data_IF_537686591104
#
_entry.id   IF_537686591104
#
_cell.length_a   1.000
_cell.length_b   1.000
_cell.length_c   1.000
_cell.angle_alpha   90.00
_cell.angle_beta   90.00
_cell.angle_gamma   90.00
#
_symmetry.space_group_name_H-M   'P 1'
#
loop_
_entity.id
_entity.type
_entity.pdbx_description
1 polymer ?
#
# COMPACT_ATOMS: atom_id res chain seq x y z
N UNK A 1 -11.93 -20.54 -3.27
CA UNK A 1 -13.22 -19.98 -2.98
C UNK A 1 -13.28 -18.28 -2.73
N UNK A 2 -12.75 -18.10 -1.63
CA UNK A 2 -12.80 -16.86 -1.17
C UNK A 2 -11.82 -15.74 -2.11
N UNK A 3 -11.32 -15.96 -2.52
CA UNK A 3 -10.74 -14.46 -3.96
C UNK A 3 -11.74 -14.85 -4.79
N UNK A 4 -12.63 -15.78 -5.53
CA UNK A 4 -13.57 -16.10 -6.49
C UNK A 4 -14.96 -14.84 -5.65
N UNK A 5 -15.50 -15.01 -4.84
CA UNK A 5 -16.50 -14.89 -4.22
C UNK A 5 -15.85 -13.07 -3.71
N UNK A 6 -14.71 -12.93 -2.97
CA UNK A 6 -14.20 -11.54 -3.28
C UNK A 6 -13.90 -10.54 -4.61
N UNK A 7 -13.92 -11.52 -5.31
CA UNK A 7 -13.60 -10.94 -7.08
C UNK A 7 -15.14 -10.25 -7.60
N UNK A 8 -16.07 -11.26 -7.27
CA UNK A 8 -17.38 -11.30 -7.95
C UNK A 8 -17.48 -10.03 -6.67
N UNK A 9 -17.52 -10.05 -5.27
CA UNK A 9 -18.20 -8.84 -4.76
C UNK A 9 -17.37 -7.34 -5.13
N UNK A 10 -16.21 -7.34 -5.57
CA UNK A 10 -15.61 -6.06 -6.03
C UNK A 10 -16.40 -5.76 -7.52
N UNK A 11 -16.15 -7.17 -8.38
CA UNK A 11 -17.18 -6.34 -9.65
C UNK A 11 -18.65 -5.41 -9.49
N UNK A 12 -19.17 -6.59 -8.34
CA UNK A 12 -20.71 -6.07 -8.20
C UNK A 12 -20.50 -4.28 -7.54
N UNK A 13 -19.49 -3.86 -7.10
CA UNK A 13 -19.43 -2.45 -6.33
C UNK A 13 -18.17 -1.95 -6.80
N UNK A 14 -17.64 -1.98 -8.23
CA UNK A 14 -17.13 -1.22 -8.87
C UNK A 14 -17.37 0.07 -8.57
N UNK A 15 -18.68 0.92 -8.66
CA UNK A 15 -19.01 1.96 -8.05
C UNK A 15 -18.75 2.98 -7.32
N UNK A 16 -18.12 1.64 -6.11
CA UNK A 16 -17.21 2.22 -5.32
C UNK A 16 -16.07 3.21 -4.96
N UNK A 17 -15.33 2.43 -6.44
CA UNK A 17 -13.88 3.01 -6.92
C UNK A 17 -13.80 4.18 -7.67
N UNK A 18 -14.77 4.15 -8.28
CA UNK A 18 -14.67 6.21 -8.31
C UNK A 18 -14.97 6.80 -7.66
N UNK A 19 -15.66 6.22 -6.24
CA UNK A 19 -15.77 7.28 -4.93
C UNK A 19 -14.81 7.48 -4.40
N UNK A 20 -13.90 6.31 -3.92
CA UNK A 20 -12.39 6.12 -3.45
C UNK A 20 -11.13 6.92 -4.46
N UNK A 21 -11.59 7.04 -5.48
CA UNK A 21 -10.54 7.47 -6.30
C UNK A 21 -10.61 8.94 -6.17
N UNK A 22 -12.01 9.89 -6.11
CA UNK A 22 -11.94 11.26 -5.91
C UNK A 22 -11.64 11.55 -4.02
N UNK A 23 -11.77 10.64 -3.15
CA UNK A 23 -11.12 10.83 -1.64
C UNK A 23 -9.76 10.24 -1.86
N UNK A 24 -9.36 9.79 -2.74
CA UNK A 24 -7.90 9.78 -3.16
C UNK A 24 -7.39 11.03 -3.10
N UNK A 25 -8.04 11.26 -4.15
CA UNK A 25 -7.31 12.93 -4.87
C UNK A 25 -7.15 14.21 -4.20
N UNK A 26 -8.35 14.31 -3.33
CA UNK A 26 -8.31 14.86 -1.84
C UNK A 26 -7.34 14.47 -1.48
N UNK A 27 -7.02 13.76 -0.79
CA UNK A 27 -5.48 12.67 0.18
C UNK A 27 -4.69 13.14 -0.90
N UNK A 28 -4.15 13.28 -1.67
CA UNK A 28 -2.80 13.39 -2.82
C UNK A 28 -2.81 15.58 -2.21
N UNK A 29 -3.67 16.43 -3.03
CA UNK A 29 -3.59 17.41 -3.09
C UNK A 29 -3.38 17.96 -1.55
N UNK A 30 -4.09 16.86 0.09
CA UNK A 30 -4.04 17.51 1.30
C UNK A 30 -2.21 17.77 1.15
N UNK A 31 -1.70 16.42 1.05
CA UNK A 31 -0.25 16.04 1.13
C UNK A 31 0.48 16.90 0.14
N UNK A 32 0.25 17.25 -0.94
CA UNK A 32 0.60 18.15 -1.80
C UNK A 32 0.96 19.89 -1.49
N UNK A 33 0.06 19.78 -0.48
CA UNK A 33 -0.04 21.06 0.01
C UNK A 33 0.90 21.18 0.79
N UNK A 34 0.70 20.26 1.98
CA UNK A 34 1.42 19.94 3.20
C UNK A 34 3.08 19.87 2.36
N UNK A 35 3.21 19.34 1.78
CA UNK A 35 4.40 19.08 0.82
C UNK A 35 5.17 20.40 0.47
N UNK A 36 4.45 21.59 0.12
CA UNK A 36 4.35 22.77 -0.27
C UNK A 36 4.98 23.59 0.54
N UNK A 37 4.23 23.51 1.56
CA UNK A 37 4.30 24.31 2.84
C UNK A 37 5.31 24.36 3.82
N UNK A 38 5.94 22.84 3.54
CA UNK A 38 6.82 22.22 4.69
C UNK A 38 8.16 21.95 4.34
N UNK A 39 8.11 21.47 2.95
CA UNK A 39 9.68 21.07 2.31
C UNK A 39 9.89 22.15 1.53
N UNK A 40 9.02 22.41 0.89
CA UNK A 40 9.67 23.62 -0.72
C UNK A 40 10.13 24.60 0.21
N UNK A 41 10.10 25.29 1.26
CA UNK A 41 10.92 26.57 1.90
C UNK A 41 12.63 26.02 2.55
N UNK A 42 11.95 24.94 2.77
CA UNK A 42 13.66 24.57 3.58
C UNK A 42 14.20 23.72 2.68
N UNK A 43 14.05 23.28 1.57
CA UNK A 43 15.00 22.80 0.29
C UNK A 43 15.31 23.61 -0.95
N UNK A 44 14.82 25.01 -0.82
CA UNK A 44 14.63 26.17 -1.84
C UNK A 44 15.94 26.61 -2.33
N UNK A 45 16.91 26.69 -0.69
CA UNK A 45 18.15 27.08 -0.89
C UNK A 45 19.09 25.87 -1.61
N UNK A 46 18.51 24.70 -2.11
CA UNK A 46 19.60 23.85 -2.95
C UNK A 46 19.19 24.26 -4.19
N UNK A 47 17.94 24.23 -4.52
CA UNK A 47 17.57 25.16 -5.96
C UNK A 47 18.48 26.18 -6.22
N UNK A 48 18.59 27.06 -6.20
CA UNK A 48 19.12 28.41 -5.88
C UNK A 48 20.64 28.42 -5.72
N UNK A 49 20.85 27.30 -5.22
CA UNK A 49 22.41 27.05 -5.03
C UNK A 49 23.53 26.87 -6.42
N UNK A 50 24.67 27.60 -6.14
CA UNK A 50 25.62 27.85 -7.60
C UNK A 50 26.24 26.49 -7.94
N UNK A 51 25.95 25.70 -6.57
CA UNK A 51 26.66 23.87 -6.44
C UNK A 51 26.06 22.85 -7.14
N UNK A 52 24.40 23.16 -6.93
CA UNK A 52 23.34 22.34 -7.47
C UNK A 52 23.74 22.77 -9.55
N UNK A 53 23.53 24.54 -9.92
CA UNK A 53 23.73 24.84 -10.86
C UNK A 53 25.16 23.97 -11.75
N UNK A 54 26.43 24.08 -10.97
CA UNK A 54 27.68 23.30 -11.55
C UNK A 54 27.46 21.98 -11.38
N UNK A 55 26.81 21.11 -10.72
CA UNK A 55 26.80 20.02 -10.89
C UNK A 55 25.78 19.55 -12.19
N UNK A 56 24.94 19.83 -12.06
CA UNK A 56 23.79 19.85 -13.47
C UNK A 56 24.74 20.26 -14.72
N UNK A 57 25.15 21.46 -14.86
CA UNK A 57 26.07 22.32 -15.85
C UNK A 57 27.36 21.05 -15.89
N UNK A 58 27.85 20.18 -15.33
CA UNK A 58 29.18 19.23 -15.27
C UNK A 58 28.02 17.56 -16.31
N UNK A 59 27.01 17.62 -15.67
CA UNK A 59 26.28 16.38 -16.66
C UNK A 59 25.92 16.89 -17.77
N UNK A 60 25.40 17.72 -17.97
CA UNK A 60 25.02 18.77 -19.19
C UNK A 60 26.73 18.41 -20.46
N UNK A 61 27.60 19.09 -20.11
CA UNK A 61 28.90 19.25 -20.63
C UNK A 61 29.36 17.65 -20.62
N UNK A 62 29.23 17.15 -19.66
CA UNK A 62 29.61 15.72 -20.23
C UNK A 62 29.01 14.72 -21.29
N UNK A 63 27.41 14.95 -21.37
CA UNK A 63 26.73 14.51 -22.79
C UNK A 63 27.15 15.12 -24.06
N UNK A 64 27.54 16.77 -23.64
CA UNK A 64 27.79 17.55 -25.02
C UNK A 64 29.29 16.66 -25.30
N UNK A 65 30.78 16.67 -24.20
CA UNK A 65 31.39 16.17 -24.43
C UNK A 65 31.12 14.23 -25.57
N UNK A 66 30.63 13.34 -24.76
CA UNK A 66 30.34 12.14 -25.83
C UNK A 66 29.90 12.52 -26.93
N UNK A 67 29.09 13.55 -27.22
CA UNK A 67 28.35 13.80 -28.87
C UNK A 67 29.42 14.13 -29.77
N UNK A 68 30.52 14.99 -28.67
CA UNK A 68 31.55 16.18 -29.40
C UNK A 68 32.57 15.39 -29.67
N UNK A 69 32.95 14.07 -29.19
CA UNK A 69 34.07 13.60 -28.97
C UNK A 69 35.08 14.16 -28.20
N UNK A 70 34.95 14.98 -27.17
CA UNK A 70 35.92 15.51 -26.49
C UNK A 70 36.30 14.61 -25.56
N UNK A 71 37.66 13.83 -25.98
CA UNK A 71 38.31 12.91 -24.50
C UNK A 71 38.91 13.42 -23.74
N UNK A 72 39.66 15.17 -23.72
CA UNK A 72 40.50 15.59 -22.89
C UNK A 72 39.17 15.99 -21.28
N UNK A 73 38.23 16.56 -21.92
CA UNK A 73 37.24 16.50 -21.22
C UNK A 73 36.28 15.54 -20.35
N UNK A 74 36.58 14.20 -20.97
CA UNK A 74 36.31 12.98 -20.32
C UNK A 74 36.79 12.51 -19.50
N UNK A 75 38.17 12.87 -19.62
CA UNK A 75 39.62 11.91 -19.20
C UNK A 75 39.27 13.00 -17.55
N UNK A 76 39.18 14.22 -17.66
CA UNK A 76 38.87 14.91 -16.22
C UNK A 76 37.90 15.13 -15.48
N UNK A 77 36.78 14.67 -16.45
CA UNK A 77 35.16 14.49 -15.09
C UNK A 77 35.42 13.81 -13.85
N UNK A 78 35.97 13.04 -13.67
CA UNK A 78 36.00 11.74 -12.72
C UNK A 78 36.09 13.34 -11.72
N UNK A 79 37.62 13.34 -11.51
CA UNK A 79 37.80 14.68 -10.51
C UNK A 79 37.24 15.96 -10.30
N UNK A 80 36.70 16.36 -11.52
CA UNK A 80 35.23 17.71 -11.70
C UNK A 80 34.31 17.43 -10.77
N UNK A 81 33.95 16.13 -11.07
CA UNK A 81 32.49 15.58 -10.47
C UNK A 81 33.01 15.47 -9.29
N UNK A 82 33.53 14.79 -8.57
CA UNK A 82 33.71 14.39 -7.07
C UNK A 82 34.08 15.66 -6.50
N UNK A 83 35.08 16.48 -6.72
CA UNK A 83 35.00 18.02 -6.42
C UNK A 83 33.43 18.91 -6.63
N UNK A 84 32.85 18.63 -7.15
CA UNK A 84 31.38 19.73 -7.63
C UNK A 84 30.54 18.38 -6.51
N UNK A 85 30.87 17.30 -6.10
CA UNK A 85 29.63 16.61 -5.15
C UNK A 85 30.53 16.81 -3.77
N UNK A 86 31.99 17.03 -3.45
CA UNK A 86 31.98 17.58 -2.18
C UNK A 86 31.77 18.92 -1.98
N UNK A 87 31.46 19.80 -2.62
CA UNK A 87 31.01 21.33 -2.79
C UNK A 87 29.72 21.27 -2.43
N UNK A 88 29.06 20.32 -2.94
CA UNK A 88 27.30 20.34 -2.80
C UNK A 88 27.49 19.28 -0.98
N UNK A 89 28.50 18.80 -0.63
CA UNK A 89 28.42 18.27 0.72
C UNK A 89 28.76 19.63 1.41
N UNK A 90 29.54 19.83 1.38
CA UNK A 90 29.59 21.09 2.57
C UNK A 90 29.10 22.09 2.82
N UNK A 91 27.71 21.76 1.49
CA UNK A 91 26.66 23.11 1.21
C UNK A 91 25.59 22.37 2.49
N UNK A 92 25.61 21.31 1.67
CA UNK A 92 24.72 20.27 2.84
C UNK A 92 24.47 20.46 3.95
N UNK A 93 26.39 20.15 4.73
CA UNK A 93 26.25 19.98 6.27
C UNK A 93 26.28 21.77 6.74
N UNK A 94 26.39 22.69 5.47
CA UNK A 94 26.22 24.31 6.16
C UNK A 94 24.56 24.27 6.56
N UNK A 95 23.73 23.56 5.99
CA UNK A 95 22.52 23.19 6.81
C UNK A 95 21.80 22.13 6.72
N UNK A 96 22.57 21.48 7.47
CA UNK A 96 21.97 20.07 8.28
C UNK A 96 20.57 20.73 9.21
N UNK A 97 20.57 21.44 9.88
CA UNK A 97 19.01 22.08 10.50
C UNK A 97 17.97 21.77 9.45
N UNK A 98 18.17 22.35 8.23
CA UNK A 98 17.26 22.52 7.11
C UNK A 98 17.12 21.35 6.61
N UNK A 99 18.09 19.89 6.48
CA UNK A 99 18.13 18.87 5.80
C UNK A 99 17.18 17.97 7.13
N UNK A 100 17.51 18.32 8.28
CA UNK A 100 16.61 17.43 9.80
C UNK A 100 15.71 18.03 9.49
N UNK A 101 14.80 19.22 9.07
CA UNK A 101 13.96 19.38 8.85
C UNK A 101 13.09 19.05 8.27
N UNK A 102 13.46 18.90 7.31
CA UNK A 102 13.03 18.59 5.72
C UNK A 102 12.35 17.06 5.97
N UNK A 103 13.83 16.18 6.13
CA UNK A 103 13.20 14.54 6.39
C UNK A 103 12.26 14.39 7.97
N UNK A 104 12.06 15.39 8.84
CA UNK A 104 11.31 15.00 9.96
C UNK A 104 9.81 15.81 9.42
N UNK A 105 9.74 16.39 8.39
CA UNK A 105 8.47 17.14 8.22
C UNK A 105 8.25 16.17 6.88
N UNK A 106 9.31 15.72 6.51
CA UNK A 106 8.65 14.36 4.96
C UNK A 106 8.08 13.45 5.73
N UNK A 107 8.83 12.54 7.06
CA UNK A 107 8.28 11.48 7.69
C UNK A 107 6.34 11.93 8.08
N UNK A 108 6.30 13.09 8.52
CA UNK A 108 5.24 13.47 9.15
C UNK A 108 3.98 13.58 8.24
N UNK A 109 4.42 14.21 7.28
CA UNK A 109 3.64 13.93 6.04
C UNK A 109 3.47 13.10 5.60
N UNK A 110 4.36 11.81 5.24
CA UNK A 110 4.20 10.52 4.67
C UNK A 110 3.26 10.01 6.07
N UNK A 111 3.10 9.88 7.52
CA UNK A 111 2.13 9.48 8.46
C UNK A 111 0.89 10.05 8.25
N UNK A 112 0.94 11.48 8.06
CA UNK A 112 -0.36 12.23 7.80
C UNK A 112 -1.27 11.27 6.48
N UNK A 113 -0.53 11.52 5.20
CA UNK A 113 -1.04 10.74 4.38
C UNK A 113 -1.59 9.35 4.26
N UNK A 114 -0.46 8.54 4.81
CA UNK A 114 -1.02 7.15 5.22
C UNK A 114 -2.09 7.05 6.27
N UNK A 115 -2.55 7.85 7.32
CA UNK A 115 -3.45 8.12 8.39
C UNK A 115 -4.63 8.51 7.80
N UNK A 116 -5.12 9.04 6.48
CA UNK A 116 -5.87 10.03 5.92
C UNK A 116 -6.36 8.80 5.02
N UNK A 117 -5.38 7.93 3.81
CA UNK A 117 -5.72 6.98 3.03
C UNK A 117 -5.91 6.17 3.70
N UNK A 118 -5.69 5.68 5.00
CA UNK A 118 -6.36 4.35 5.68
C UNK A 118 -7.98 4.70 6.38
N UNK A 119 -8.03 6.16 6.53
CA UNK A 119 -9.74 6.32 6.88
C UNK A 119 -10.63 6.03 5.84
N UNK A 120 -10.04 6.07 4.65
CA UNK A 120 -10.97 6.11 3.15
C UNK A 120 -10.87 4.21 3.25
N UNK A 121 -9.90 3.94 3.58
CA UNK A 121 -9.89 2.10 3.60
C UNK A 121 -10.65 1.66 4.39
N UNK A 122 -10.64 1.88 5.88
CA UNK A 122 -11.89 1.87 6.98
C UNK A 122 -13.58 2.12 6.27
N UNK A 123 -13.47 3.42 5.65
CA UNK A 123 -14.51 3.61 5.32
C UNK A 123 -14.83 2.64 4.34
N UNK A 124 -14.19 2.29 3.19
CA UNK A 124 -14.87 1.34 1.94
C UNK A 124 -15.11 -0.09 2.85
N UNK A 125 -14.72 -0.60 3.91
CA UNK A 125 -14.67 -1.70 5.07
C UNK A 125 -16.08 -1.35 5.23
N UNK A 126 -16.48 -0.43 5.89
CA UNK A 126 -18.23 -0.34 6.37
C UNK A 126 -19.18 -0.16 4.99
N UNK A 127 -18.80 0.02 4.18
CA UNK A 127 -19.64 0.25 2.69
C UNK A 127 -19.94 -1.33 2.45
N UNK A 128 -18.79 -1.98 2.66
CA UNK A 128 -19.05 -3.85 1.97
C UNK A 128 -19.35 -4.14 2.74
N UNK A 129 -19.47 -4.00 4.20
CA UNK A 129 -19.99 -4.40 5.66
C UNK A 129 -21.60 -4.35 5.26
N UNK A 130 -22.13 -3.38 5.01
CA UNK A 130 -23.42 -3.27 4.84
C UNK A 130 -23.93 -3.86 3.77
N UNK A 131 -23.64 -3.98 2.58
CA UNK A 131 -23.53 -5.04 1.10
C UNK A 131 -24.05 -5.96 1.35
N UNK A 132 -23.01 -6.56 2.29
CA UNK A 132 -22.46 -8.00 2.96
C UNK A 132 -23.67 -8.49 3.82
N UNK A 133 -23.33 -7.73 5.18
CA UNK A 133 -24.76 -8.15 5.67
C UNK A 133 -26.44 -8.02 5.60
N UNK A 134 -26.85 -7.06 4.77
CA UNK A 134 -27.75 -6.27 4.41
C UNK A 134 -28.22 -6.03 3.10
N UNK A 135 -27.38 -5.88 1.82
CA UNK A 135 -27.08 -5.98 0.12
C UNK A 135 -27.77 -3.99 0.42
N UNK A 136 -27.36 -3.39 1.65
CA UNK A 136 -28.01 -1.61 1.78
C UNK A 136 -27.23 -0.63 0.88
N UNK A 137 -27.09 0.38 0.11
CA UNK A 137 -26.59 1.21 -0.51
C UNK A 137 -26.25 2.55 0.20
N UNK A 138 -25.37 2.09 1.66
CA UNK A 138 -24.81 3.41 2.08
C UNK A 138 -23.87 4.63 1.24
N UNK A 139 -24.39 5.88 1.73
CA UNK A 139 -23.63 6.82 0.93
C UNK A 139 -21.92 7.31 1.20
N UNK A 140 -21.02 7.18 0.76
CA UNK A 140 -19.22 7.00 1.03
C UNK A 140 -19.42 8.00 2.08
N UNK A 141 -19.73 9.45 1.63
CA UNK A 141 -19.87 10.82 2.83
C UNK A 141 -20.24 10.01 4.21
N UNK A 142 -21.25 9.73 4.52
CA UNK A 142 -22.16 9.33 5.42
C UNK A 142 -21.79 8.16 6.19
N UNK A 143 -21.38 7.07 5.36
CA UNK A 143 -20.55 6.05 6.24
C UNK A 143 -19.35 6.70 6.59
N UNK A 144 -18.03 7.33 5.80
CA UNK A 144 -16.92 7.90 6.78
C UNK A 144 -17.51 9.26 8.18
N UNK A 145 -18.51 9.92 7.81
CA UNK A 145 -18.71 10.69 9.22
C UNK A 145 -19.27 9.71 10.23
N UNK A 146 -20.03 8.80 10.25
CA UNK A 146 -20.44 7.68 11.06
C UNK A 146 -19.27 6.89 11.72
N UNK A 147 -18.43 6.95 10.96
CA UNK A 147 -16.82 5.83 11.40
C UNK A 147 -15.66 6.98 11.56
N UNK A 148 -15.97 8.40 11.48
CA UNK A 148 -14.82 9.06 11.69
C UNK A 148 -14.23 8.81 13.12
N UNK A 149 -14.62 8.51 13.95
CA UNK A 149 -14.23 8.24 15.96
C UNK A 149 -13.52 7.07 15.55
N UNK A 150 -14.05 6.03 14.84
CA UNK A 150 -13.72 4.49 15.35
C UNK A 150 -12.52 4.29 13.88
N UNK A 151 -12.48 5.23 12.85
CA UNK A 151 -11.51 5.43 11.96
C UNK A 151 -10.04 5.73 12.39
N UNK A 152 -9.95 7.00 12.95
CA UNK A 152 -9.10 7.83 13.01
C UNK A 152 -8.17 6.58 14.14
N UNK A 153 -9.16 6.37 15.57
CA UNK A 153 -8.39 5.68 16.57
C UNK A 153 -7.95 3.99 16.26
N UNK A 154 -8.61 3.49 14.75
CA UNK A 154 -8.16 2.38 14.45
C UNK A 154 -6.82 3.15 13.63
N UNK A 155 -6.63 4.12 13.37
CA UNK A 155 -5.45 4.60 12.16
C UNK A 155 -4.36 4.94 13.25
N UNK A 156 -4.75 5.57 13.99
CA UNK A 156 -3.47 6.50 14.85
C UNK A 156 -3.01 4.80 15.28
N UNK A 157 -3.12 3.89 15.89
CA UNK A 157 -2.50 2.94 16.23
C UNK A 157 -1.84 1.97 14.96
N UNK A 158 -2.59 1.29 13.40
CA UNK A 158 -2.11 0.97 12.31
C UNK A 158 -1.33 1.58 11.67
N UNK A 159 -0.87 3.06 11.80
CA UNK A 159 -0.26 3.42 10.88
C UNK A 159 0.85 3.65 11.41
N UNK A 160 1.65 3.88 12.54
CA UNK A 160 2.76 3.52 13.19
C UNK A 160 3.42 2.12 13.16
N UNK A 161 2.47 1.46 13.44
CA UNK A 161 2.74 -0.32 13.48
C UNK A 161 3.52 -1.02 11.97
N UNK A 162 2.28 -0.37 11.26
CA UNK A 162 2.84 -0.68 10.36
C UNK A 162 3.83 0.11 9.16
N UNK A 163 3.71 1.48 9.55
CA UNK A 163 5.52 1.93 8.99
C UNK A 163 6.62 1.54 9.50
N UNK A 164 6.84 0.98 11.31
CA UNK A 164 7.61 0.29 11.96
C UNK A 164 7.70 -0.53 10.84
N UNK A 165 6.66 -1.82 10.57
CA UNK A 165 6.89 -3.27 9.65
C UNK A 165 7.53 -2.64 8.70
N UNK A 166 6.79 -1.34 7.63
CA UNK A 166 7.45 -1.02 6.59
C UNK A 166 8.76 -1.00 6.79
N UNK A 167 9.05 0.06 7.55
CA UNK A 167 10.79 0.25 7.12
C UNK A 167 11.57 -0.71 7.33
N UNK A 168 11.45 -1.91 8.43
CA UNK A 168 12.37 -2.91 9.12
C UNK A 168 12.16 -4.09 7.59
N UNK A 169 10.80 -4.10 6.86
CA UNK A 169 11.42 -4.78 5.85
C UNK A 169 12.06 -4.28 4.51
N UNK A 170 11.49 -2.69 4.33
CA UNK A 170 13.07 -2.29 3.69
C UNK A 170 14.26 -2.65 3.88
N UNK A 171 14.67 -2.49 5.44
CA UNK A 171 15.97 -2.64 5.04
C UNK A 171 15.99 -4.20 5.36
N UNK A 172 15.35 -5.29 5.52
CA UNK A 172 15.25 -6.65 5.24
C UNK A 172 16.01 -7.24 4.01
N UNK A 173 15.21 -6.47 2.84
CA UNK A 173 14.98 -6.60 1.47
C UNK A 173 16.47 -6.25 1.02
N UNK A 174 16.90 -4.80 1.29
CA UNK A 174 17.72 -4.19 0.90
C UNK A 174 19.19 -4.76 1.71
N UNK A 175 18.97 -5.60 2.72
CA UNK A 175 20.50 -6.24 3.55
C UNK A 175 20.67 -7.77 3.12
N UNK A 176 19.17 -8.16 2.44
CA UNK A 176 19.21 -9.14 1.46
C UNK A 176 19.78 -9.15 0.08
N UNK A 177 19.49 -8.32 -0.42
CA UNK A 177 19.58 -7.72 -1.93
C UNK A 177 21.35 -7.97 -1.39
N UNK A 178 22.10 -7.08 -0.81
CA UNK A 178 23.63 -6.93 -0.65
C UNK A 178 24.50 -8.17 -0.29
N UNK A 179 23.12 -9.11 0.16
CA UNK A 179 23.80 -10.07 0.76
C UNK A 179 24.14 -11.39 -0.30
N UNK A 180 22.81 -11.24 -1.32
CA UNK A 180 22.87 -11.80 -2.66
C UNK A 180 23.87 -11.48 -3.91
N UNK A 181 23.93 -10.24 -3.77
CA UNK A 181 25.21 -9.60 -4.58
C UNK A 181 26.59 -10.19 -4.12
N UNK A 182 26.66 -10.51 -3.30
CA UNK A 182 27.98 -10.84 -2.48
C UNK A 182 28.40 -12.35 -2.79
N UNK A 183 27.40 -13.00 -2.58
CA UNK A 183 26.86 -14.05 -2.83
C UNK A 183 27.37 -14.94 -4.33
N UNK A 184 27.06 -14.08 -5.27
CA UNK A 184 26.66 -14.40 -6.32
C UNK A 184 27.95 -13.56 -7.65
N UNK A 185 29.14 -14.18 -7.49
CA UNK A 185 30.42 -13.17 -8.01
C UNK A 185 30.55 -13.65 -9.56
N UNK A 186 28.88 -13.62 -10.21
CA UNK A 186 28.93 -13.88 -11.89
C UNK A 186 27.92 -12.66 -12.21
N UNK A 187 28.68 -11.37 -12.88
CA UNK A 187 27.88 -10.63 -13.83
C UNK A 187 26.47 -10.32 -13.52
N UNK A 188 25.84 -9.81 -14.98
CA UNK A 188 24.64 -9.46 -14.83
C UNK A 188 23.16 -9.95 -14.47
N UNK A 189 23.46 -11.36 -14.66
CA UNK A 189 22.21 -12.78 -14.37
C UNK A 189 22.30 -12.97 -12.63
N UNK A 190 23.22 -12.79 -12.19
CA UNK A 190 23.36 -12.29 -10.54
C UNK A 190 22.82 -11.46 -9.96
N UNK A 191 23.01 -9.97 -10.53
CA UNK A 191 22.22 -8.64 -9.97
C UNK A 191 20.76 -8.89 -10.16
N UNK A 192 19.81 -9.87 -11.48
CA UNK A 192 18.87 -10.05 -11.75
C UNK A 192 17.94 -10.96 -10.87
N UNK A 193 18.94 -11.78 -10.70
CA UNK A 193 18.10 -13.06 -9.68
C UNK A 193 18.23 -12.67 -8.09
N UNK A 194 19.27 -11.66 -7.99
CA UNK A 194 19.28 -10.83 -6.40
C UNK A 194 17.93 -9.90 -6.21
N UNK A 195 17.79 -9.20 -7.41
CA UNK A 195 16.40 -7.97 -7.37
C UNK A 195 14.83 -9.35 -7.58
N UNK A 196 15.09 -10.19 -8.29
CA UNK A 196 14.11 -11.21 -8.39
C UNK A 196 13.81 -11.96 -6.79
N UNK A 197 14.73 -12.08 -6.25
CA UNK A 197 14.01 -12.72 -4.84
C UNK A 197 13.96 -11.60 -3.85
N UNK A 198 14.72 -10.01 -4.19
CA UNK A 198 14.67 -9.37 -2.67
C UNK A 198 13.08 -8.77 -3.20
N UNK A 199 12.63 -8.77 -4.44
CA UNK A 199 11.15 -8.73 -5.21
C UNK A 199 10.03 -9.54 -3.94
N UNK A 200 10.53 -11.03 -4.32
CA UNK A 200 9.30 -11.96 -4.08
C UNK A 200 9.72 -11.81 -2.16
N UNK A 201 10.80 -11.38 -1.63
CA UNK A 201 10.86 -11.71 -0.52
C UNK A 201 10.00 -10.44 0.35
N UNK A 202 9.81 -8.95 -0.31
CA UNK A 202 8.79 -7.69 -0.18
C UNK A 202 7.70 -8.30 -0.68
N UNK A 203 7.04 -8.88 -1.23
CA UNK A 203 5.67 -9.17 -1.52
C UNK A 203 5.23 -10.56 -0.49
N UNK A 204 6.26 -11.35 -0.13
CA UNK A 204 5.69 -12.10 1.01
C UNK A 204 5.40 -11.30 1.98
N UNK A 205 6.84 -10.31 2.34
CA UNK A 205 5.98 -9.64 3.76
C UNK A 205 5.13 -8.77 3.48
N UNK A 206 4.48 -8.29 2.84
CA UNK A 206 2.99 -7.33 2.26
C UNK A 206 2.38 -8.45 2.92
N UNK A 207 2.64 -9.92 1.95
CA UNK A 207 1.66 -10.44 2.24
C UNK A 207 1.09 -11.02 3.84
N UNK A 208 2.33 -11.30 4.64
CA UNK A 208 2.22 -11.64 5.81
C UNK A 208 1.93 -10.32 6.68
N UNK A 209 1.56 -9.41 6.58
CA UNK A 209 1.11 -7.93 7.14
C UNK A 209 -0.16 -8.20 6.99
N UNK A 210 -0.52 -8.55 5.65
CA UNK A 210 -1.95 -8.56 5.24
C UNK A 210 -2.91 -9.45 5.40
N UNK A 211 -2.01 -10.63 5.82
CA UNK A 211 -2.97 -11.75 6.88
C UNK A 211 -2.94 -11.66 8.23
N UNK A 212 -2.62 -11.03 8.85
CA UNK A 212 -2.12 -10.55 10.09
C UNK A 212 -3.32 -9.94 10.46
N UNK A 213 -3.21 -8.37 9.57
CA UNK A 213 -4.57 -7.08 9.58
C UNK A 213 -5.86 -8.25 8.91
N UNK A 214 -5.76 -9.08 8.95
CA UNK A 214 -7.19 -9.21 7.84
C UNK A 214 -8.60 -9.53 8.16
N UNK A 215 -8.48 -10.37 9.48
CA UNK A 215 -9.25 -10.02 10.41
C UNK A 215 -9.59 -9.02 11.51
N UNK A 216 -9.05 -8.19 11.60
CA UNK A 216 -8.58 -6.84 12.44
C UNK A 216 -10.10 -5.65 12.63
N UNK A 217 -9.84 -5.33 10.83
CA UNK A 217 -10.70 -4.18 10.86
C UNK A 217 -12.43 -4.41 10.24
N UNK A 218 -12.93 -6.02 9.79
CA UNK A 218 -14.11 -6.51 9.83
C UNK A 218 -14.81 -6.99 11.37
N UNK A 219 -13.40 -6.86 12.58
CA UNK A 219 -13.96 -7.59 14.04
C UNK A 219 -14.73 -5.91 14.34
N UNK A 220 -13.67 -4.68 13.57
CA UNK A 220 -14.61 -3.59 14.46
C UNK A 220 -15.65 -2.67 13.75
N UNK A 221 -15.88 -3.38 12.74
CA UNK A 221 -16.57 -3.24 11.97
C UNK A 221 -18.29 -3.92 11.92
N UNK A 222 -18.03 -4.96 11.75
CA UNK A 222 -19.24 -5.52 11.52
C UNK A 222 -19.42 -6.41 12.84
N UNK A 223 -18.59 -6.57 13.93
CA UNK A 223 -18.99 -7.33 15.09
C UNK A 223 -19.31 -5.75 16.27
N UNK A 224 -18.74 -4.81 15.70
CA UNK A 224 -18.64 -3.41 17.16
C UNK A 224 -17.41 -3.42 17.78
N UNK A 225 -16.70 -4.77 17.95
CA UNK A 225 -15.72 -5.02 19.02
C UNK A 225 -15.45 -3.68 19.26
N UNK A 226 -14.83 -3.51 20.35
CA UNK A 226 -13.80 -2.69 21.20
C UNK A 226 -12.14 -2.98 20.49
N UNK A 227 -11.57 -1.90 20.25
CA UNK A 227 -10.20 -2.46 19.18
C UNK A 227 -9.40 -3.56 20.22
N UNK A 228 -9.31 -3.32 20.98
CA UNK A 228 -7.84 -4.68 21.74
C UNK A 228 -8.72 -6.02 21.20
N UNK A 229 -9.90 -6.18 21.76
CA UNK A 229 -10.95 -7.17 21.51
C UNK A 229 -10.73 -7.76 20.07
N UNK A 230 -10.75 -6.54 18.90
CA UNK A 230 -10.73 -6.93 17.50
C UNK A 230 -9.15 -7.40 17.01
N UNK A 231 -8.09 -6.81 17.49
CA UNK A 231 -6.80 -7.08 17.52
C UNK A 231 -6.72 -8.73 17.92
N UNK A 232 -7.12 -9.13 19.17
CA UNK A 232 -6.56 -10.09 19.60
C UNK A 232 -7.34 -11.37 19.05
N UNK A 233 -8.98 -11.01 18.57
CA UNK A 233 -9.77 -12.39 17.92
C UNK A 233 -9.23 -12.09 16.02
N UNK A 234 -8.34 -10.57 15.95
CA UNK A 234 -7.95 -11.14 14.31
C UNK A 234 -6.69 -11.69 13.93
N UNK A 235 -5.68 -11.81 15.20
CA UNK A 235 -4.57 -12.54 15.23
C UNK A 235 -4.95 -13.24 15.77
N UNK A 236 -5.88 -14.04 16.63
CA UNK A 236 -6.15 -15.57 17.03
C UNK A 236 -6.58 -16.36 15.49
N UNK A 237 -7.57 -15.59 14.80
CA UNK A 237 -7.87 -16.15 13.39
C UNK A 237 -7.05 -16.17 12.13
N UNK A 238 -6.01 -15.26 12.59
CA UNK A 238 -5.07 -15.15 11.22
C UNK A 238 -3.92 -16.30 11.91
N UNK A 239 -4.06 -16.67 12.92
CA UNK A 239 -3.32 -18.22 13.06
C UNK A 239 -4.11 -19.60 12.34
N UNK A 240 -5.03 -19.28 13.44
CA UNK A 240 -5.77 -21.04 12.84
C UNK A 240 -6.01 -20.94 11.13
N UNK A 241 -5.89 -19.93 10.56
CA UNK A 241 -6.17 -20.12 9.01
C UNK A 241 -4.91 -19.71 7.98
N UNK A 242 -3.88 -19.52 8.73
CA UNK A 242 -2.71 -18.60 8.17
C UNK A 242 -2.34 -19.07 6.64
N UNK A 243 -1.93 -20.51 6.27
CA UNK A 243 -1.68 -21.21 5.29
C UNK A 243 -2.14 -20.36 4.04
N UNK A 244 -3.89 -20.72 4.01
CA UNK A 244 -4.55 -20.36 3.61
C UNK A 244 -4.79 -18.91 3.16
N UNK A 245 -4.90 -18.39 4.10
CA UNK A 245 -4.84 -16.96 3.59
C UNK A 245 -3.87 -16.05 3.77
N UNK A 246 -2.55 -16.12 3.48
CA UNK A 246 -0.88 -16.08 3.49
C UNK A 246 -0.95 -16.26 1.70
N UNK A 247 -0.96 -17.56 1.44
CA UNK A 247 -1.21 -17.80 -0.36
C UNK A 247 -2.46 -16.98 -0.88
N UNK A 248 -3.31 -16.91 -0.84
CA UNK A 248 -4.70 -15.82 -1.54
C UNK A 248 -3.67 -14.78 -1.30
N UNK A 249 -3.54 -13.59 -0.45
CA UNK A 249 -3.22 -12.43 -0.39
C UNK A 249 -1.41 -12.50 -1.38
N UNK A 250 -1.10 -13.48 -1.03
CA UNK A 250 0.47 -13.49 -1.90
C UNK A 250 0.22 -13.38 -3.01
N UNK A 251 -0.67 -14.62 -3.61
CA UNK A 251 -1.16 -14.51 -5.58
C UNK A 251 -1.47 -13.08 -5.56
N UNK A 252 -2.70 -12.61 -4.92
CA UNK A 252 -3.41 -10.97 -4.84
C UNK A 252 -2.19 -9.90 -4.58
N UNK A 253 -1.57 -10.05 -4.40
CA UNK A 253 0.11 -9.08 -4.07
C UNK A 253 0.53 -9.12 -5.35
N UNK A 254 0.82 -10.52 -5.83
CA UNK A 254 1.11 -10.16 -7.31
C UNK A 254 0.69 -10.06 -8.31
N UNK A 255 -0.88 -10.35 -8.80
CA UNK A 255 -1.96 -10.09 -9.31
C UNK A 255 -1.46 -8.62 -9.44
N UNK A 256 -1.61 -7.95 -8.44
CA UNK A 256 -2.17 -6.65 -8.08
C UNK A 256 -0.55 -5.57 -8.73
N UNK A 257 0.49 -6.33 -8.24
CA UNK A 257 1.92 -5.52 -8.71
C UNK A 257 2.08 -6.03 -9.99
N UNK A 258 1.55 -6.88 -10.89
CA UNK A 258 2.05 -7.12 -12.57
C UNK A 258 0.70 -6.19 -12.92
N UNK A 259 -0.38 -6.48 -12.82
CA UNK A 259 -1.28 -5.28 -13.15
C UNK A 259 -1.14 -3.73 -13.01
N UNK A 260 -0.50 -3.15 -12.25
CA UNK A 260 -0.36 -1.62 -11.79
C UNK A 260 0.96 -1.35 -12.71
N UNK A 261 2.03 -2.73 -12.97
CA UNK A 261 3.37 -2.50 -13.46
C UNK A 261 2.63 -2.39 -14.99
N UNK A 262 1.99 -2.79 -15.46
CA UNK A 262 1.68 -3.00 -16.98
C UNK A 262 0.76 -2.04 -17.57
N UNK A 263 0.01 -1.72 -16.50
CA UNK A 263 -1.27 0.04 -16.59
C UNK A 263 -0.02 0.77 -16.95
N UNK A 264 1.11 1.19 -15.71
CA UNK A 264 1.92 2.16 -15.95
C UNK A 264 2.46 1.91 -17.39
N UNK A 265 3.48 1.05 -18.05
CA UNK A 265 3.66 0.77 -18.90
C UNK A 265 3.15 1.30 -20.76
N UNK A 266 2.02 0.47 -20.31
CA UNK A 266 0.92 0.43 -21.21
C UNK A 266 0.41 2.02 -21.85
N UNK A 267 -0.22 2.70 -20.99
CA UNK A 267 -1.06 3.56 -20.87
C UNK A 267 -0.38 5.07 -20.05
N UNK A 268 1.06 4.94 -20.30
CA UNK A 268 1.66 6.28 -19.51
C UNK A 268 1.37 6.49 -18.36
N UNK A 269 0.83 5.31 -17.35
CA UNK A 269 0.65 5.99 -16.09
C UNK A 269 -1.39 6.05 -15.74
N UNK A 270 -1.74 6.56 -17.20
CA UNK A 270 -2.76 7.09 -16.63
C UNK A 270 -3.92 5.37 -16.19
N UNK A 271 -3.89 4.95 -16.50
CA UNK A 271 -5.06 3.86 -15.62
C UNK A 271 -4.50 3.18 -14.53
N UNK A 272 -3.26 3.88 -13.80
CA UNK A 272 -2.64 4.20 -12.39
C UNK A 272 -4.42 4.51 -11.64
N UNK A 273 -4.84 5.56 -12.18
CA UNK A 273 -5.60 6.75 -11.47
C UNK A 273 -6.90 5.45 -10.90
N UNK A 274 -7.11 4.47 -11.80
CA UNK A 274 -8.55 3.49 -11.28
C UNK A 274 -7.66 2.20 -11.03
N UNK A 275 -6.56 1.31 -11.37
CA UNK A 275 -5.93 0.04 -11.38
C UNK A 275 -5.78 0.82 -9.47
N UNK A 276 -4.87 1.87 -9.05
CA UNK A 276 -4.55 1.52 -7.58
C UNK A 276 -6.00 1.69 -6.80
N UNK A 277 -6.59 2.41 -7.23
CA UNK A 277 -7.98 2.30 -6.27
C UNK A 277 -8.52 0.86 -6.39
N UNK A 278 -8.57 0.38 -7.14
CA UNK A 278 -9.03 -1.05 -7.19
C UNK A 278 -8.59 -2.03 -6.87
N UNK A 279 -7.20 -1.84 -6.91
CA UNK A 279 -6.19 -2.71 -5.83
C UNK A 279 -6.44 -2.66 -4.07
N UNK A 280 -7.07 -1.41 -4.09
CA UNK A 280 -7.38 -1.36 -2.14
C UNK A 280 -8.45 -1.68 -2.07
N UNK A 281 -9.67 -1.56 -3.08
CA UNK A 281 -10.85 -1.94 -3.08
C UNK A 281 -10.85 -3.80 -3.27
N UNK A 282 -10.27 -4.16 -3.94
CA UNK A 282 -10.13 -5.90 -3.81
C UNK A 282 -9.40 -6.23 -2.78
N UNK A 283 -8.36 -6.08 -2.27
CA UNK A 283 -8.13 -6.20 -0.85
C UNK A 283 -8.79 -6.02 0.12
N UNK A 284 -9.42 -4.88 0.67
CA UNK A 284 -10.51 -4.91 1.48
C UNK A 284 -11.94 -5.76 1.22
N UNK A 285 -12.11 -5.90 0.19
CA UNK A 285 -13.18 -7.24 -0.34
C UNK A 285 -12.72 -8.90 -0.35
N UNK A 286 -11.55 -8.93 -0.58
CA UNK A 286 -11.13 -10.48 0.35
C UNK A 286 -10.89 -10.05 1.90
N UNK A 287 -10.64 -8.96 2.53
CA UNK A 287 -11.10 -9.04 3.96
C UNK A 287 -12.26 -9.46 4.58
N UNK A 288 -12.70 -8.95 3.62
CA UNK A 288 -14.52 -8.88 4.41
C UNK A 288 -14.89 -10.38 4.14
N UNK A 289 -14.77 -10.43 3.30
CA UNK A 289 -15.36 -12.11 2.27
C UNK A 289 -14.80 -13.64 2.99
N UNK A 290 -13.03 -13.31 3.93
CA UNK A 290 -12.34 -14.31 4.57
C UNK A 290 -13.20 -14.27 6.03
N UNK A 291 -13.23 -12.91 6.64
CA UNK A 291 -13.86 -12.80 7.85
C UNK A 291 -15.29 -13.56 7.83
N UNK A 292 -16.33 -13.10 6.90
CA UNK A 292 -17.79 -13.53 7.18
C UNK A 292 -17.64 -14.96 6.90
N UNK A 293 -16.74 -15.87 5.90
CA UNK A 293 -16.18 -17.20 5.28
C UNK A 293 -15.95 -17.62 7.11
N UNK A 294 -14.43 -17.35 7.75
CA UNK A 294 -14.32 -17.74 8.71
C UNK A 294 -15.31 -17.48 10.12
N UNK A 295 -15.98 -16.83 10.38
CA UNK A 295 -17.22 -17.08 11.58
C UNK A 295 -18.41 -17.12 11.08
N UNK A 296 -18.37 -17.86 9.88
CA UNK A 296 -19.47 -18.80 9.63
C UNK A 296 -20.76 -17.76 9.29
N UNK A 297 -20.56 -16.87 9.03
CA UNK A 297 -21.72 -15.76 8.48
C UNK A 297 -22.73 -16.40 6.91
N UNK A 298 -23.80 -15.75 7.33
CA UNK A 298 -24.45 -16.05 5.60
C UNK A 298 -24.06 -14.11 5.15
N UNK A 299 -23.38 -14.36 3.55
CA UNK A 299 -23.34 -12.62 2.68
C UNK A 299 -24.28 -12.78 1.87
N UNK A 300 -24.32 -11.84 1.35
CA UNK A 300 -24.27 -11.41 -0.48
C UNK A 300 -23.46 -11.18 -0.89
N UNK A 301 -23.10 -11.97 -2.06
CA UNK A 301 -21.80 -11.55 -3.15
C UNK A 301 -22.81 -10.99 -4.14
N UNK A 302 -23.61 -10.56 -4.59
CA UNK A 302 -24.59 -10.01 -5.22
C UNK A 302 -25.94 -9.98 -5.25
N UNK A 303 -27.04 -9.34 -5.58
CA UNK A 303 -28.39 -9.23 -5.32
C UNK A 303 -29.02 -10.03 -5.40
N UNK A 304 -28.68 -11.30 -6.24
CA UNK A 304 -29.29 -12.42 -6.11
C UNK A 304 -28.29 -13.53 -5.76
N UNK A 305 -27.15 -13.75 -5.05
CA UNK A 305 -25.96 -14.31 -4.79
C UNK A 305 -26.14 -14.55 -3.48
N UNK A 306 -26.58 -15.38 -2.64
CA UNK A 306 -26.04 -15.60 -1.10
C UNK A 306 -25.40 -16.54 -0.59
N UNK A 307 -24.39 -16.34 0.16
CA UNK A 307 -23.32 -17.43 0.05
C UNK A 307 -23.85 -18.04 1.40
N UNK A 308 -24.55 -19.27 1.88
CA UNK A 308 -24.60 -19.85 3.07
C UNK A 308 -23.50 -20.38 3.28
N UNK A 309 -22.51 -21.00 4.21
CA UNK A 309 -21.98 -21.71 5.35
C UNK A 309 -22.53 -22.71 5.19
N UNK A 310 -21.90 -24.26 4.82
CA UNK A 310 -22.33 -25.45 4.53
C UNK A 310 -22.63 -26.04 6.33
N UNK A 311 -22.46 -25.42 7.36
CA UNK A 311 -23.07 -25.81 8.61
C UNK A 311 -24.20 -25.11 8.54
N UNK A 312 -24.69 -23.72 8.13
CA UNK A 312 -25.82 -23.42 8.66
C UNK A 312 -26.47 -23.50 7.59
N UNK A 313 -26.02 -24.45 6.71
CA UNK A 313 -27.24 -24.89 5.41
C UNK A 313 -27.86 -26.29 5.81
N UNK A 314 -27.13 -26.93 7.04
CA UNK A 314 -27.30 -28.38 7.57
C UNK A 314 -28.53 -28.02 8.21
N UNK A 315 -28.15 -26.71 9.52
CA UNK A 315 -29.44 -26.54 10.16
C UNK A 315 -30.62 -25.99 9.53
N UNK A 316 -30.72 -25.27 8.68
CA UNK A 316 -31.64 -25.44 7.64
C UNK A 316 -32.57 -26.37 7.10
N UNK A 317 -31.86 -27.57 6.66
CA UNK A 317 -32.15 -28.38 5.93
C UNK A 317 -32.90 -29.43 7.00
N UNK A 318 -32.83 -29.30 8.89
CA UNK A 318 -33.08 -30.03 9.53
C UNK A 318 -34.45 -29.25 9.90
N UNK A 319 -34.76 -28.72 9.85
CA UNK A 319 -36.14 -27.90 10.20
C UNK A 319 -36.56 -27.70 9.11
N UNK A 320 -36.69 -28.05 8.36
CA UNK A 320 -37.22 -28.45 6.49
C UNK A 320 -37.42 -29.77 6.49
N UNK A 321 -37.02 -30.47 7.54
CA UNK A 321 -37.02 -32.07 7.52
C UNK A 321 -37.98 -32.59 9.10
N UNK A 322 -38.23 -31.62 9.58
CA UNK A 322 -39.00 -32.17 11.10
C UNK A 322 -40.24 -31.44 10.65
N UNK A 323 -40.57 -30.35 9.54
CA UNK A 323 -41.83 -30.00 8.86
C UNK A 323 -42.79 -30.63 8.20
N UNK A 324 -42.25 -31.84 7.62
CA UNK A 324 -42.81 -32.91 7.14
C UNK A 324 -43.24 -34.37 8.20
N UNK A 325 -43.15 -33.74 9.36
CA UNK A 325 -44.00 -35.18 9.63
C UNK A 325 -45.13 -34.87 10.94
#
# INVERSE_FOLDING_TARGET
MIFRNAFNLFIDNFKLNYKYLLYKIIVVLLTVGLSAALIVPNISFIFSSAELSTLVGLFKDFFDAIAKGDTEFLAGFSERLTAAVADMGTLLQSKTSNIVFTAVSAVVILLVSKFLGGMGNFTLGSLLDDRLSSYANTSFSGAFIKNLGKSSLWQLFYVPVTFVYDVLVILLCYAFFLLMLAVFQVGVIATLAALMLSVTLFVGSQAIKLTFANSMVPAIVTDRQKMGKAIKKGFRASLDGFGKMFSTYLVTCYLIMGLNILAALVTFGSALLITIPSSYLLLVCIQFVSYYTSEKKKYFVAADKIVVPEETRKDENFYDNISIN
#
